data_IF_586614678955
#
_entry.id   IF_586614678955
#
_cell.length_a   1.000
_cell.length_b   1.000
_cell.length_c   1.000
_cell.angle_alpha   90.00
_cell.angle_beta   90.00
_cell.angle_gamma   90.00
#
_symmetry.space_group_name_H-M   'P 1'
#
loop_
_entity.id
_entity.type
_entity.pdbx_description
1 polymer ?
#
# COMPACT_ATOMS: atom_id res chain seq x y z
N UNK A 1 -8.33 22.90 -10.21
CA UNK A 1 -8.88 21.59 -9.21
C UNK A 1 -8.74 20.47 -9.77
N UNK A 2 -8.33 19.52 -8.82
CA UNK A 2 -7.57 18.28 -9.26
C UNK A 2 -9.03 17.25 -9.19
N UNK A 3 -9.13 16.68 -10.44
CA UNK A 3 -10.46 15.65 -9.94
C UNK A 3 -10.24 14.72 -8.70
N UNK A 4 -11.31 14.27 -8.00
CA UNK A 4 -11.40 13.58 -6.42
C UNK A 4 -10.77 12.22 -6.93
N UNK A 5 -11.46 11.32 -7.94
CA UNK A 5 -10.78 10.50 -8.70
C UNK A 5 -9.03 10.28 -8.38
N UNK A 6 -8.34 11.26 -9.06
CA UNK A 6 -7.29 11.04 -9.39
C UNK A 6 -6.20 11.26 -8.35
N UNK A 7 -7.03 12.49 -6.90
CA UNK A 7 -6.12 12.51 -5.43
C UNK A 7 -6.23 11.23 -5.12
N UNK A 8 -7.68 10.81 -4.85
CA UNK A 8 -7.29 9.14 -4.25
C UNK A 8 -6.62 8.55 -4.92
N UNK A 9 -6.64 8.11 -6.26
CA UNK A 9 -5.78 7.26 -6.77
C UNK A 9 -4.25 7.78 -6.59
N UNK A 10 -3.88 9.00 -6.22
CA UNK A 10 -2.11 8.96 -5.86
C UNK A 10 -2.09 9.16 -4.38
N UNK A 11 -3.47 9.11 -3.53
CA UNK A 11 -3.18 8.61 -2.03
C UNK A 11 -2.88 7.26 -2.12
N UNK A 12 -3.77 6.42 -2.73
CA UNK A 12 -3.62 5.29 -2.37
C UNK A 12 -2.08 4.80 -2.99
N UNK A 13 -1.62 5.38 -4.21
CA UNK A 13 -0.29 4.63 -4.98
C UNK A 13 0.70 5.23 -3.49
N UNK A 14 0.58 6.22 -3.19
CA UNK A 14 1.10 6.92 -1.74
C UNK A 14 1.70 5.94 -0.57
N UNK A 15 0.23 5.54 -0.35
CA UNK A 15 -0.23 4.35 0.81
C UNK A 15 0.82 3.17 0.63
N UNK A 16 0.32 2.58 -0.38
CA UNK A 16 1.39 1.31 -1.48
C UNK A 16 2.86 1.45 -1.19
N UNK A 17 3.35 2.65 -1.87
CA UNK A 17 4.71 2.89 -1.37
C UNK A 17 5.36 2.87 -0.07
N UNK A 18 4.38 3.53 0.74
CA UNK A 18 4.98 3.34 2.16
C UNK A 18 4.54 2.54 3.03
N UNK A 19 4.05 1.58 2.46
CA UNK A 19 3.81 0.13 3.39
C UNK A 19 4.93 -0.39 2.74
N UNK A 20 4.66 -1.08 1.39
CA UNK A 20 6.10 -1.66 1.22
C UNK A 20 7.04 -1.63 0.97
N UNK A 21 7.97 -0.44 1.20
CA UNK A 21 8.82 -0.14 1.70
C UNK A 21 9.08 -0.10 3.39
N UNK A 22 7.91 0.50 4.12
CA UNK A 22 8.58 0.36 5.41
C UNK A 22 8.27 -0.89 6.15
N UNK A 23 7.72 -2.19 5.28
CA UNK A 23 7.55 -3.23 5.43
C UNK A 23 9.50 -4.21 5.02
N UNK A 24 9.49 -3.43 4.08
CA UNK A 24 10.81 -4.12 3.80
C UNK A 24 11.84 -3.63 4.99
N UNK A 25 12.03 -2.30 5.89
CA UNK A 25 12.91 -2.15 6.76
C UNK A 25 12.53 -3.00 7.87
N UNK A 26 11.39 -3.29 8.17
CA UNK A 26 11.07 -4.17 9.04
C UNK A 26 11.49 -5.92 9.03
N UNK A 27 11.59 -5.66 8.38
CA UNK A 27 11.72 -7.58 7.59
C UNK A 27 12.79 -7.95 7.58
N UNK A 28 14.45 -7.02 7.92
CA UNK A 28 15.65 -7.52 7.20
C UNK A 28 16.09 -8.91 8.04
N UNK A 29 15.60 -10.23 7.43
CA UNK A 29 15.65 -11.29 7.64
C UNK A 29 16.76 -12.03 6.74
N UNK A 30 17.62 -12.90 7.06
CA UNK A 30 18.89 -13.40 6.30
C UNK A 30 18.42 -14.72 5.54
N UNK A 31 17.17 -15.05 5.72
CA UNK A 31 16.64 -16.88 5.45
C UNK A 31 15.25 -16.57 4.69
N UNK A 32 14.87 -15.30 4.65
CA UNK A 32 13.04 -16.24 4.29
C UNK A 32 12.69 -15.17 3.30
N UNK A 33 13.56 -14.83 2.46
CA UNK A 33 13.38 -13.80 1.09
C UNK A 33 11.99 -14.20 0.75
N UNK A 34 11.51 -14.87 0.17
CA UNK A 34 10.47 -14.74 -0.86
C UNK A 34 9.10 -14.50 -0.20
N UNK A 35 9.01 -15.82 0.75
CA UNK A 35 7.60 -15.75 1.59
C UNK A 35 7.56 -14.49 2.04
N UNK A 36 8.43 -13.94 2.53
CA UNK A 36 7.90 -12.22 3.87
C UNK A 36 8.22 -11.57 2.42
N UNK A 37 9.14 -11.61 1.13
CA UNK A 37 8.04 -10.24 -0.03
C UNK A 37 7.18 -10.44 -0.66
N UNK A 38 6.42 -11.83 -0.83
CA UNK A 38 5.06 -11.57 -1.00
C UNK A 38 3.98 -11.13 0.35
N UNK A 39 4.60 -11.09 1.35
CA UNK A 39 3.50 -11.15 2.25
C UNK A 39 3.73 -8.97 2.73
N UNK A 40 4.73 -8.70 2.67
CA UNK A 40 4.84 -7.53 2.26
C UNK A 40 4.25 -7.10 1.20
N UNK A 41 4.65 -7.47 -0.15
CA UNK A 41 3.84 -6.88 -1.51
C UNK A 41 2.32 -6.68 -0.83
N UNK A 42 1.93 -7.93 -0.22
CA UNK A 42 0.32 -8.04 -0.11
C UNK A 42 -0.63 -7.40 1.19
N UNK A 43 0.52 -6.88 2.18
CA UNK A 43 0.15 -5.80 3.13
C UNK A 43 0.13 -4.43 2.12
N UNK A 44 0.49 -4.36 1.80
CA UNK A 44 0.59 -2.86 0.45
C UNK A 44 -0.44 -2.65 -0.17
N UNK A 45 -0.80 -3.72 -1.03
CA UNK A 45 -1.81 -3.81 -1.60
C UNK A 45 -2.92 -3.75 -1.02
N UNK A 46 -3.26 -4.66 0.42
CA UNK A 46 -4.47 -4.70 0.95
C UNK A 46 -4.45 -3.18 1.68
N UNK A 47 -3.51 -2.47 2.53
CA UNK A 47 -3.35 -1.00 3.45
C UNK A 47 -4.14 0.11 1.75
N UNK A 48 -3.49 -0.02 0.67
CA UNK A 48 -3.91 0.37 -0.83
C UNK A 48 -5.57 0.46 -0.97
N UNK A 49 -5.74 -0.94 -1.13
CA UNK A 49 -7.29 -1.36 -0.91
C UNK A 49 -8.42 -0.69 -0.28
N UNK A 50 -7.74 -0.56 1.17
CA UNK A 50 -8.68 -0.54 2.49
C UNK A 50 -8.94 1.18 1.95
N UNK A 51 -7.64 2.05 1.81
CA UNK A 51 -7.61 3.67 1.52
C UNK A 51 -8.42 3.95 0.45
N UNK A 52 -8.77 3.28 -0.75
CA UNK A 52 -9.17 3.55 -1.91
C UNK A 52 -10.58 3.00 -1.59
N UNK A 53 -10.85 2.03 -1.02
CA UNK A 53 -12.48 1.74 -0.66
C UNK A 53 -12.73 2.95 0.06
N UNK A 54 -12.62 3.75 1.56
CA UNK A 54 -12.88 4.19 2.73
C UNK A 54 -12.72 5.68 2.19
N UNK A 55 -11.75 5.67 1.17
CA UNK A 55 -11.82 7.51 0.76
C UNK A 55 -13.00 7.61 -0.41
N UNK A 56 -13.88 6.79 -0.71
CA UNK A 56 -14.95 6.99 -1.52
C UNK A 56 -16.17 7.92 -0.86
N UNK A 57 -16.25 9.36 -1.47
CA UNK A 57 -17.18 10.08 -1.20
C UNK A 57 -18.22 9.35 -1.84
N UNK A 58 -18.76 9.18 -2.14
CA UNK A 58 -20.33 8.10 -2.73
C UNK A 58 -20.42 7.18 -2.18
N UNK A 59 -19.92 6.79 -0.85
CA UNK A 59 -20.03 5.58 -0.17
C UNK A 59 -20.99 6.16 1.36
#
# INVERSE_FOLDING_TARGET
MMNETIKRAVISVIIFAVVYVGASIVTEMPTYDGVVKALEFMSAVIAAGCYWIGSNPKK
#
